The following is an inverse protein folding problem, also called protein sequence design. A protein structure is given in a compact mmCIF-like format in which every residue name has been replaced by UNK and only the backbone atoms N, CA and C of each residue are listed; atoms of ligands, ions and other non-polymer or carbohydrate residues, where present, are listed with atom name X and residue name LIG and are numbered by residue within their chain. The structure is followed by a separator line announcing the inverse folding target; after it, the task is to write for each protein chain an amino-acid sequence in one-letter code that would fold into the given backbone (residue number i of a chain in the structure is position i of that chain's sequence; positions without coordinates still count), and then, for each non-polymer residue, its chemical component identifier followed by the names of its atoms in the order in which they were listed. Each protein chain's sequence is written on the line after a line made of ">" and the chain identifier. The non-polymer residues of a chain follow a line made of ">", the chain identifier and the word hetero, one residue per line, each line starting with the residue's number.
data_IF_986073027009
#
_entry.id   IF_986073027009
#
_cell.length_a   1.000
_cell.length_b   1.000
_cell.length_c   1.000
_cell.angle_alpha   90.00
_cell.angle_beta   90.00
_cell.angle_gamma   90.00
#
_symmetry.space_group_name_H-M   'P 1'
#
loop_
_entity.id
_entity.type
_entity.pdbx_description
1 polymer ?
#
# COMPACT_ATOMS: atom_id res chain seq x y z
N UNK A 1 -23.40 -17.78 -4.46
CA UNK A 1 -23.16 -18.02 -2.76
C UNK A 1 -23.87 -18.57 -2.13
N UNK A 2 -23.43 -19.50 -1.83
CA UNK A 2 -24.21 -21.16 -1.10
C UNK A 2 -25.00 -19.96 0.15
N UNK A 3 -26.73 -20.58 0.26
CA UNK A 3 -27.18 -19.79 1.27
C UNK A 3 -26.68 -20.59 3.15
N UNK A 4 -26.82 -19.62 3.75
CA UNK A 4 -26.42 -20.41 5.23
C UNK A 4 -27.91 -20.97 5.57
N UNK A 5 -27.61 -22.84 6.21
CA UNK A 5 -28.18 -23.45 6.40
C UNK A 5 -29.48 -23.06 7.57
N UNK A 6 -30.68 -22.83 7.64
CA UNK A 6 -31.75 -22.62 8.16
C UNK A 6 -31.68 -22.87 9.74
N UNK A 7 -31.46 -24.61 9.32
CA UNK A 7 -31.58 -25.36 10.53
C UNK A 7 -30.59 -26.51 10.86
N UNK A 8 -30.87 -26.93 12.05
CA UNK A 8 -29.46 -28.13 12.63
C UNK A 8 -29.64 -29.13 11.79
N UNK A 9 -28.89 -29.57 10.28
CA UNK A 9 -28.87 -30.74 10.30
C UNK A 9 -28.90 -31.89 11.28
N UNK A 10 -28.03 -32.12 12.67
CA UNK A 10 -28.62 -33.08 13.31
C UNK A 10 -30.17 -33.02 13.91
N UNK A 11 -30.52 -32.60 14.13
CA UNK A 11 -32.11 -32.52 15.04
C UNK A 11 -33.51 -31.64 14.28
N UNK A 12 -32.87 -31.17 12.78
CA UNK A 12 -34.01 -30.49 11.86
C UNK A 12 -34.70 -29.39 12.46
N UNK A 13 -33.93 -28.43 13.85
CA UNK A 13 -34.89 -27.48 14.74
C UNK A 13 -34.17 -25.97 14.28
N UNK A 14 -34.98 -25.49 13.38
CA UNK A 14 -35.09 -23.72 12.78
C UNK A 14 -34.11 -23.43 13.83
N UNK A 15 -32.33 -22.68 13.09
CA UNK A 15 -31.64 -21.99 14.17
C UNK A 15 -32.45 -20.77 14.93
N UNK A 16 -32.62 -20.22 15.80
CA UNK A 16 -33.42 -19.14 16.23
C UNK A 16 -33.31 -18.14 16.33
N UNK A 17 -32.64 -17.40 15.16
CA UNK A 17 -32.39 -16.05 14.62
C UNK A 17 -33.18 -15.04 15.50
N UNK A 18 -32.29 -14.64 16.65
CA UNK A 18 -32.75 -13.30 17.49
C UNK A 18 -32.55 -12.40 16.63
N UNK A 19 -33.90 -11.18 16.44
CA UNK A 19 -34.23 -10.66 15.07
C UNK A 19 -32.73 -9.24 15.55
N UNK A 20 -32.00 -9.08 16.24
CA UNK A 20 -31.12 -7.96 16.16
C UNK A 20 -29.98 -8.54 16.85
N UNK A 21 -29.69 -9.85 17.03
CA UNK A 21 -28.51 -10.44 17.53
C UNK A 21 -27.82 -11.60 16.91
N UNK A 22 -26.82 -11.49 15.87
CA UNK A 22 -26.10 -12.41 15.50
C UNK A 22 -26.49 -13.66 15.91
N UNK A 23 -26.42 -14.98 15.88
CA UNK A 23 -27.15 -15.98 16.80
C UNK A 23 -25.23 -16.09 17.40
N UNK A 24 -24.90 -16.38 18.32
CA UNK A 24 -23.55 -16.92 19.40
C UNK A 24 -23.93 -17.89 18.92
N UNK A 25 -23.09 -19.35 18.92
CA UNK A 25 -22.40 -20.47 19.10
C UNK A 25 -22.22 -20.81 20.70
N UNK A 26 -23.06 -21.19 21.34
CA UNK A 26 -22.76 -21.90 23.07
C UNK A 26 -21.35 -22.58 22.77
N UNK A 27 -20.26 -22.14 23.62
CA UNK A 27 -19.26 -22.94 23.76
C UNK A 27 -19.04 -23.70 25.30
N UNK A 28 -18.46 -24.74 25.41
CA UNK A 28 -18.52 -25.23 26.53
C UNK A 28 -16.57 -26.01 26.69
N UNK A 29 -16.26 -26.34 27.62
CA UNK A 29 -15.26 -27.07 27.68
C UNK A 29 -15.50 -28.27 28.26
N UNK A 30 -15.31 -29.73 27.30
CA UNK A 30 -15.59 -31.01 28.26
C UNK A 30 -14.88 -31.32 28.67
N UNK A 31 -15.48 -31.51 30.04
CA UNK A 31 -14.82 -31.92 30.89
C UNK A 31 -13.54 -33.36 30.63
N UNK A 32 -13.80 -33.73 30.42
CA UNK A 32 -13.05 -35.16 30.12
C UNK A 32 -11.84 -34.80 29.01
N UNK A 33 -12.04 -34.09 27.70
CA UNK A 33 -10.70 -34.08 26.94
C UNK A 33 -10.05 -32.29 27.12
N UNK A 34 -10.86 -31.63 28.01
CA UNK A 34 -10.13 -30.57 28.23
C UNK A 34 -10.52 -29.51 27.21
N UNK A 35 -11.09 -30.04 25.85
CA UNK A 35 -11.64 -29.13 24.62
C UNK A 35 -12.52 -28.23 24.86
N UNK A 36 -12.48 -27.03 23.81
CA UNK A 36 -13.35 -26.44 24.15
C UNK A 36 -13.94 -26.57 22.51
N UNK A 37 -15.60 -27.09 23.04
CA UNK A 37 -16.49 -27.45 22.19
C UNK A 37 -17.59 -26.28 21.80
N UNK A 38 -17.82 -26.41 20.78
CA UNK A 38 -18.91 -25.20 20.07
C UNK A 38 -20.46 -26.34 20.16
N UNK A 39 -21.35 -26.13 20.74
CA UNK A 39 -22.98 -26.92 20.56
C UNK A 39 -23.75 -26.11 20.30
N UNK A 40 -24.60 -26.58 19.59
CA UNK A 40 -25.56 -26.28 18.75
C UNK A 40 -26.63 -25.35 19.86
N UNK A 41 -27.17 -24.23 20.19
CA UNK A 41 -27.95 -23.46 21.29
C UNK A 41 -29.10 -24.26 21.67
N UNK A 42 -29.70 -25.04 20.38
CA UNK A 42 -31.34 -25.57 20.59
C UNK A 42 -31.19 -27.16 21.26
N UNK A 43 -30.21 -27.80 20.37
CA UNK A 43 -29.93 -29.27 21.01
C UNK A 43 -29.04 -29.74 22.02
N UNK A 44 -27.86 -28.64 22.24
CA UNK A 44 -26.56 -29.14 23.03
C UNK A 44 -25.77 -29.83 22.54
N UNK A 45 -25.92 -30.43 21.16
CA UNK A 45 -25.03 -31.15 20.13
C UNK A 45 -23.96 -30.44 20.27
N UNK A 46 -22.63 -31.46 19.53
CA UNK A 46 -21.31 -30.78 19.32
C UNK A 46 -21.88 -31.05 17.98
N UNK A 47 -21.65 -29.24 17.42
CA UNK A 47 -21.21 -29.12 16.41
C UNK A 47 -20.14 -29.52 15.44
N UNK A 48 -20.15 -31.42 14.84
CA UNK A 48 -18.98 -31.27 14.20
C UNK A 48 -19.53 -30.70 12.45
N UNK A 49 -19.38 -29.20 12.27
CA UNK A 49 -18.93 -28.93 11.66
C UNK A 49 -17.36 -29.17 10.86
N UNK A 50 -16.69 -30.01 10.52
CA UNK A 50 -16.27 -30.50 9.45
C UNK A 50 -15.75 -29.30 8.85
N UNK A 51 -15.00 -28.90 8.57
CA UNK A 51 -14.27 -26.82 8.16
C UNK A 51 -14.61 -26.77 6.95
N UNK A 52 -15.77 -26.87 6.83
CA UNK A 52 -16.20 -26.16 5.04
C UNK A 52 -15.73 -25.01 5.35
N UNK A 53 -14.71 -24.81 5.40
CA UNK A 53 -13.61 -23.64 4.38
C UNK A 53 -13.67 -25.06 3.43
N UNK A 54 -14.63 -24.77 2.35
CA UNK A 54 -14.03 -25.46 0.87
C UNK A 54 -12.92 -25.19 0.78
N UNK A 55 -11.97 -26.24 0.91
CA UNK A 55 -10.47 -25.74 1.26
C UNK A 55 -10.35 -24.90 -0.27
N UNK A 56 -10.27 -23.63 -0.31
CA UNK A 56 -9.85 -23.11 -1.66
C UNK A 56 -8.69 -23.51 -2.52
N UNK A 57 -9.04 -24.33 -3.38
CA UNK A 57 -7.75 -25.20 -3.93
C UNK A 57 -6.81 -24.18 -3.96
N UNK A 58 -5.75 -24.53 -3.01
CA UNK A 58 -4.60 -23.49 -3.33
C UNK A 58 -4.06 -23.53 -4.65
N UNK A 59 -4.10 -22.33 -5.23
CA UNK A 59 -3.81 -21.86 -6.45
C UNK A 59 -2.36 -22.53 -6.70
N UNK A 60 -2.05 -23.22 -7.42
CA UNK A 60 -0.58 -24.19 -7.47
C UNK A 60 -0.17 -22.69 -7.98
N UNK A 61 1.27 -22.71 -7.30
CA UNK A 61 2.14 -21.60 -7.55
C UNK A 61 3.18 -22.05 -8.55
N UNK A 62 3.34 -21.38 -9.49
CA UNK A 62 4.49 -21.73 -10.57
C UNK A 62 5.88 -21.92 -9.84
N UNK A 63 5.91 -22.96 -10.62
CA UNK A 63 7.16 -23.51 -9.85
C UNK A 63 8.11 -22.68 -10.20
N UNK A 64 10.43 -22.85 -9.70
CA UNK A 64 10.99 -22.00 -9.84
C UNK A 64 11.47 -21.87 -11.47
N UNK A 65 11.69 -23.52 -11.87
CA UNK A 65 11.94 -23.26 -13.07
C UNK A 65 10.66 -22.92 -13.94
N UNK A 66 9.44 -22.68 -14.33
CA UNK A 66 8.33 -22.20 -14.75
C UNK A 66 8.63 -20.76 -14.81
N UNK A 67 8.95 -20.18 -14.10
CA UNK A 67 9.61 -18.52 -13.74
C UNK A 67 10.65 -18.22 -14.30
N UNK A 68 11.47 -19.37 -14.44
CA UNK A 68 13.15 -19.06 -15.50
C UNK A 68 12.75 -19.22 -16.54
N UNK A 69 11.88 -20.22 -17.01
CA UNK A 69 11.65 -20.21 -18.36
C UNK A 69 10.61 -19.07 -19.19
N UNK A 70 9.46 -18.87 -18.47
CA UNK A 70 8.81 -17.72 -18.19
C UNK A 70 9.74 -16.61 -18.80
N UNK A 71 10.47 -16.12 -17.99
CA UNK A 71 11.75 -15.17 -18.02
C UNK A 71 12.07 -15.05 -19.55
N UNK A 72 12.88 -16.06 -20.05
CA UNK A 72 13.32 -15.97 -21.70
C UNK A 72 12.55 -15.73 -22.30
N UNK A 73 11.34 -16.45 -22.03
CA UNK A 73 9.83 -16.40 -22.98
C UNK A 73 9.41 -15.05 -23.54
N UNK A 74 9.62 -14.27 -22.46
CA UNK A 74 9.47 -12.76 -21.64
C UNK A 74 10.50 -12.24 -22.84
N UNK A 75 11.88 -11.85 -22.24
CA UNK A 75 12.81 -11.41 -23.24
C UNK A 75 12.94 -11.75 -24.77
N UNK A 76 12.42 -12.88 -25.23
CA UNK A 76 12.22 -13.54 -27.10
C UNK A 76 11.02 -12.70 -27.53
N UNK A 77 10.18 -12.21 -26.47
CA UNK A 77 8.60 -11.97 -26.81
C UNK A 77 8.94 -10.18 -26.87
N UNK A 78 9.92 -9.66 -26.82
CA UNK A 78 10.13 -8.66 -26.60
C UNK A 78 11.18 -8.18 -27.99
N UNK A 79 11.71 -9.44 -28.44
CA UNK A 79 12.54 -9.29 -29.71
C UNK A 79 11.72 -9.27 -30.65
N UNK A 80 10.41 -10.20 -30.79
CA UNK A 80 9.57 -9.81 -31.48
C UNK A 80 8.64 -8.40 -31.73
N UNK A 81 8.61 -7.56 -30.26
CA UNK A 81 8.08 -6.61 -30.54
C UNK A 81 8.52 -5.52 -31.03
N UNK A 82 9.95 -5.39 -30.91
CA UNK A 82 10.81 -4.71 -31.41
C UNK A 82 10.67 -4.85 -32.97
N UNK A 83 10.75 -5.84 -33.66
CA UNK A 83 10.49 -5.89 -34.71
C UNK A 83 8.85 -5.32 -35.78
N UNK A 84 8.45 -4.79 -34.73
CA UNK A 84 6.95 -3.81 -34.83
C UNK A 84 7.17 -2.54 -34.08
N UNK A 85 7.91 -2.34 -33.36
CA UNK A 85 8.02 -0.85 -32.77
C UNK A 85 8.64 0.19 -32.98
N UNK A 86 10.03 -0.96 -33.71
CA UNK A 86 11.45 0.01 -33.80
C UNK A 86 11.90 0.53 -32.93
N UNK A 87 11.52 0.65 -31.63
CA UNK A 87 12.26 1.38 -30.13
C UNK A 87 12.25 0.25 -29.08
N UNK A 88 13.57 -0.41 -28.21
CA UNK A 88 14.28 -1.00 -28.00
C UNK A 88 13.63 -1.13 -26.37
N UNK A 89 13.61 0.53 -25.98
CA UNK A 89 13.04 0.51 -24.52
C UNK A 89 11.58 0.38 -24.53
N UNK A 90 10.75 1.09 -25.75
CA UNK A 90 9.48 0.88 -25.36
C UNK A 90 9.21 -0.92 -25.77
N UNK A 91 9.90 -1.54 -26.24
CA UNK A 91 9.69 -3.06 -26.89
C UNK A 91 10.02 -3.33 -25.46
N UNK A 92 10.84 -3.41 -24.50
CA UNK A 92 11.58 -3.97 -23.41
C UNK A 92 9.88 -3.73 -22.49
N UNK A 93 9.29 -2.39 -22.68
CA UNK A 93 8.39 -1.96 -21.50
C UNK A 93 7.01 -2.96 -21.49
N UNK A 94 6.64 -3.24 -23.22
CA UNK A 94 5.34 -4.20 -23.53
C UNK A 94 6.10 -5.43 -23.73
N UNK A 95 5.99 -5.36 -22.30
CA UNK A 95 6.25 -7.27 -21.89
C UNK A 95 5.90 -7.67 -20.12
N UNK A 96 5.03 -8.55 -20.04
CA UNK A 96 4.60 -8.39 -18.56
C UNK A 96 5.60 -9.58 -17.66
N UNK A 97 6.47 -9.02 -17.08
CA UNK A 97 7.39 -9.86 -15.88
C UNK A 97 6.77 -10.51 -14.57
N UNK A 98 5.67 -10.60 -14.56
CA UNK A 98 5.29 -10.63 -13.80
C UNK A 98 4.52 -11.84 -13.52
N UNK A 99 5.37 -12.89 -12.24
CA UNK A 99 4.93 -14.62 -12.38
C UNK A 99 4.88 -15.12 -10.83
N UNK A 100 4.42 -14.27 -10.10
CA UNK A 100 3.99 -14.59 -8.49
C UNK A 100 2.31 -14.23 -8.49
N UNK A 101 1.68 -15.08 -7.83
CA UNK A 101 1.56 -16.60 -7.62
C UNK A 101 1.67 -17.36 -8.91
N UNK A 102 0.55 -16.38 -9.86
CA UNK A 102 0.79 -17.25 -11.78
C UNK A 102 1.70 -16.00 -12.19
N UNK A 103 1.53 -16.93 -13.45
CA UNK A 103 2.46 -16.32 -14.30
C UNK A 103 1.18 -15.52 -15.68
N UNK A 104 2.06 -14.28 -15.47
CA UNK A 104 0.98 -13.15 -15.94
C UNK A 104 1.12 -12.91 -17.10
N UNK A 105 0.25 -13.41 -18.27
CA UNK A 105 0.69 -12.55 -19.66
C UNK A 105 -0.45 -11.72 -20.10
N UNK A 106 -0.69 -10.88 -19.75
CA UNK A 106 -1.65 -9.77 -19.93
C UNK A 106 -1.31 -8.87 -20.93
N UNK A 107 -0.41 -8.32 -21.01
CA UNK A 107 0.33 -7.78 -22.19
C UNK A 107 0.30 -8.38 -23.34
N UNK A 108 1.18 -9.75 -23.64
CA UNK A 108 1.07 -10.34 -24.66
C UNK A 108 -0.27 -11.07 -25.06
N UNK A 109 -1.42 -11.80 -24.23
CA UNK A 109 -2.16 -11.68 -24.30
C UNK A 109 -2.92 -10.63 -25.31
N UNK A 110 -3.26 -9.55 -24.97
CA UNK A 110 -3.57 -8.46 -25.08
C UNK A 110 -2.93 -8.22 -26.85
N UNK A 111 -1.66 -8.72 -27.19
CA UNK A 111 -0.95 -8.33 -28.69
C UNK A 111 -1.58 -9.78 -29.41
N UNK A 112 -1.20 -10.53 -29.16
CA UNK A 112 -1.72 -11.95 -29.51
C UNK A 112 -3.17 -12.60 -29.91
N UNK A 113 -3.69 -11.92 -28.88
CA UNK A 113 -5.05 -11.77 -29.20
C UNK A 113 -5.93 -13.53 -28.24
N UNK A 114 -4.75 -14.23 -28.37
CA UNK A 114 -5.10 -15.65 -27.61
C UNK A 114 -3.85 -15.78 -26.87
N UNK A 115 -4.18 -16.73 -25.62
CA UNK A 115 -3.31 -17.38 -25.32
C UNK A 115 -2.49 -18.58 -25.98
N UNK A 116 -2.57 -19.28 -27.13
CA UNK A 116 -2.50 -20.22 -27.81
C UNK A 116 -1.62 -19.78 -29.15
N UNK A 117 -1.40 -18.54 -29.59
CA UNK A 117 -1.24 -17.90 -30.35
C UNK A 117 0.48 -18.64 -31.19
N UNK A 118 0.41 -18.97 -32.06
CA UNK A 118 1.62 -19.59 -32.51
C UNK A 118 2.26 -18.74 -33.87
N UNK A 119 1.30 -17.93 -34.05
CA UNK A 119 2.02 -16.74 -35.57
C UNK A 119 3.17 -16.22 -34.93
N UNK A 120 3.62 -15.36 -36.53
CA UNK A 120 4.47 -14.44 -36.34
C UNK A 120 3.57 -12.89 -36.02
N UNK A 121 3.84 -12.71 -35.46
CA UNK A 121 3.12 -11.33 -34.23
C UNK A 121 3.33 -10.02 -35.44
N UNK A 122 4.05 -10.18 -36.54
CA UNK A 122 4.66 -8.75 -37.51
C UNK A 122 3.55 -9.40 -38.79
N UNK A 123 2.69 -10.40 -39.44
CA UNK A 123 2.21 -10.76 -40.08
C UNK A 123 0.58 -10.54 -39.81
N UNK A 124 0.40 -10.37 -38.32
CA UNK A 124 -1.28 -10.22 -37.92
C UNK A 124 -1.32 -8.08 -38.21
N UNK A 125 -2.19 -8.10 -38.66
CA UNK A 125 -2.58 -6.35 -38.82
C UNK A 125 -2.94 -6.16 -37.62
N UNK A 126 -3.94 -7.16 -36.68
CA UNK A 126 -4.23 -6.38 -35.67
C UNK A 126 -3.22 -6.50 -34.44
N UNK A 127 -2.31 -7.74 -34.23
CA UNK A 127 -1.40 -7.67 -33.76
C UNK A 127 -0.46 -6.14 -33.42
N UNK A 128 -0.42 -5.70 -34.90
CA UNK A 128 0.53 -4.57 -35.04
C UNK A 128 0.17 -3.24 -34.74
N UNK A 129 -1.40 -3.00 -35.02
CA UNK A 129 -2.21 -2.24 -34.70
C UNK A 129 -2.47 -2.05 -33.13
N UNK A 130 -2.33 -2.73 -32.04
CA UNK A 130 -2.31 -3.06 -30.78
C UNK A 130 -0.88 -2.82 -30.02
N UNK A 131 -0.12 -3.05 -31.04
CA UNK A 131 1.67 -2.74 -30.75
C UNK A 131 1.53 -1.25 -30.53
N UNK A 132 1.00 -0.80 -32.03
CA UNK A 132 1.41 0.75 -32.04
C UNK A 132 0.76 1.19 -30.91
N UNK A 133 -0.77 1.16 -30.50
CA UNK A 133 -1.64 1.68 -29.76
C UNK A 133 -0.90 2.14 -28.36
N UNK A 134 -0.21 0.82 -27.57
CA UNK A 134 0.82 0.79 -27.05
C UNK A 134 2.26 1.45 -26.93
N UNK A 135 2.41 1.58 -27.99
CA UNK A 135 3.53 2.23 -28.37
C UNK A 135 3.35 4.28 -28.07
N UNK A 136 2.31 4.54 -28.48
CA UNK A 136 1.42 5.48 -28.58
C UNK A 136 1.22 5.85 -26.85
N UNK A 137 0.65 5.23 -26.57
CA UNK A 137 0.95 5.07 -24.77
C UNK A 137 1.96 5.57 -24.17
N UNK A 138 2.88 4.91 -24.56
CA UNK A 138 4.21 5.31 -23.52
C UNK A 138 4.66 6.15 -24.36
N UNK A 139 4.77 6.60 -25.62
CA UNK A 139 5.26 8.00 -25.66
C UNK A 139 5.12 9.12 -25.34
N UNK A 140 3.60 9.30 -24.87
CA UNK A 140 2.58 10.14 -24.54
C UNK A 140 2.72 10.10 -22.97
N UNK A 141 3.07 9.31 -21.97
CA UNK A 141 2.93 9.04 -20.99
C UNK A 141 5.11 9.38 -20.89
N UNK A 142 5.59 9.08 -21.50
CA UNK A 142 7.09 9.33 -21.33
C UNK A 142 7.57 11.02 -21.30
N UNK A 143 6.45 11.84 -22.48
CA UNK A 143 6.26 12.77 -23.26
C UNK A 143 6.05 14.30 -22.09
N UNK A 144 4.81 13.36 -21.44
CA UNK A 144 3.96 14.10 -20.24
C UNK A 144 5.22 13.96 -18.95
N UNK A 145 6.02 13.07 -18.99
CA UNK A 145 6.70 13.10 -17.56
C UNK A 145 8.14 13.96 -17.70
N UNK A 146 8.30 14.18 -19.17
CA UNK A 146 9.47 15.63 -19.45
C UNK A 146 9.08 16.30 -19.64
N UNK A 147 7.90 17.15 -20.05
CA UNK A 147 6.99 17.82 -19.68
C UNK A 147 6.44 18.71 -18.56
N UNK A 148 7.88 18.10 -17.71
CA UNK A 148 7.73 18.56 -15.98
C UNK A 148 7.65 20.31 -16.23
N UNK A 149 6.68 20.68 -15.48
CA UNK A 149 6.65 22.13 -14.71
C UNK A 149 7.88 22.38 -14.43
N UNK A 150 9.05 23.16 -15.18
CA UNK A 150 9.64 23.80 -14.78
C UNK A 150 8.87 24.94 -14.18
N UNK A 151 8.41 25.17 -12.97
CA UNK A 151 7.64 25.68 -11.98
C UNK A 151 8.81 27.33 -11.97
N UNK A 152 8.62 27.62 -13.37
CA UNK A 152 9.00 29.08 -12.62
C UNK A 152 8.26 30.09 -11.80
N UNK A 153 7.86 29.40 -10.61
CA UNK A 153 7.65 29.94 -9.52
C UNK A 153 8.27 31.36 -9.35
N UNK A 154 8.00 32.85 -9.66
CA UNK A 154 8.85 33.70 -9.52
C UNK A 154 8.46 34.90 -8.43
N UNK A 155 8.11 33.52 -7.24
CA UNK A 155 8.14 34.06 -5.79
C UNK A 155 9.60 33.82 -5.05
N UNK A 156 9.87 34.98 -5.57
CA UNK A 156 10.80 35.76 -4.80
C UNK A 156 11.12 35.10 -3.58
N UNK A 157 10.00 34.56 -2.54
CA UNK A 157 10.41 34.18 -1.07
C UNK A 157 10.97 32.29 -0.81
N UNK A 158 10.70 31.71 -1.97
CA UNK A 158 10.73 30.00 -1.36
C UNK A 158 12.25 29.58 -1.60
N UNK A 159 13.21 30.41 -1.79
CA UNK A 159 15.00 30.26 -1.67
C UNK A 159 15.56 29.36 -0.78
N UNK A 160 14.67 29.01 0.28
CA UNK A 160 15.22 28.79 1.83
C UNK A 160 15.57 27.04 2.02
N UNK A 161 14.85 26.06 0.44
CA UNK A 161 14.67 24.98 1.31
C UNK A 161 15.04 24.06 -0.69
N UNK A 162 16.23 24.35 -0.43
CA UNK A 162 16.83 24.12 -1.96
C UNK A 162 16.93 22.37 -2.08
N UNK A 163 17.23 21.78 -0.55
CA UNK A 163 16.88 20.08 -0.85
C UNK A 163 16.47 18.70 -0.40
N UNK A 164 15.41 19.13 -0.88
CA UNK A 164 14.14 18.39 -1.22
C UNK A 164 12.88 18.58 -1.82
N UNK A 165 12.84 19.54 -2.45
CA UNK A 165 11.28 19.41 -3.74
C UNK A 165 11.33 18.62 -4.16
N UNK A 166 10.59 17.99 -3.99
CA UNK A 166 9.69 16.76 -4.51
C UNK A 166 9.15 16.68 -5.51
N UNK A 167 10.30 16.65 -6.64
CA UNK A 167 10.00 16.42 -8.08
C UNK A 167 8.29 16.50 -7.93
N UNK A 168 7.02 17.21 -8.07
CA UNK A 168 5.64 17.14 -8.21
C UNK A 168 5.69 16.88 -9.93
N UNK A 169 4.79 15.71 -9.95
CA UNK A 169 4.48 15.85 -11.16
C UNK A 169 3.27 16.19 -12.36
N UNK A 170 3.93 16.69 -12.96
CA UNK A 170 2.68 17.73 -14.06
C UNK A 170 1.27 16.99 -13.51
N UNK A 171 0.30 17.87 -13.75
CA UNK A 171 -1.40 17.14 -13.25
C UNK A 171 -1.72 16.82 -14.74
N UNK A 172 -1.34 16.89 -15.74
CA UNK A 172 -1.36 16.46 -17.12
C UNK A 172 -0.92 14.82 -16.99
N UNK A 173 0.04 14.44 -16.70
CA UNK A 173 0.47 13.28 -16.75
C UNK A 173 -0.76 12.65 -15.51
N UNK A 174 -0.78 12.93 -14.48
CA UNK A 174 -1.78 12.58 -13.72
C UNK A 174 -2.57 11.60 -14.27
N UNK A 175 -3.85 13.26 -15.38
CA UNK A 175 -4.99 12.61 -15.63
C UNK A 175 -4.67 11.56 -16.44
N UNK A 176 -3.71 11.88 -17.54
CA UNK A 176 -3.20 11.23 -18.52
C UNK A 176 -2.95 9.73 -17.79
N UNK A 177 -2.63 9.51 -16.90
CA UNK A 177 -2.61 8.04 -16.02
C UNK A 177 -3.35 7.47 -15.52
N UNK A 178 -5.15 8.04 -15.30
CA UNK A 178 -5.92 7.42 -14.69
C UNK A 178 -6.83 7.32 -15.38
N UNK A 179 -6.90 8.21 -16.71
CA UNK A 179 -7.91 7.82 -17.78
C UNK A 179 -7.46 6.66 -18.62
N UNK A 180 -6.27 6.77 -19.07
CA UNK A 180 -5.47 4.88 -19.57
C UNK A 180 -5.34 4.10 -19.01
N UNK A 181 -5.82 3.99 -17.57
CA UNK A 181 -5.12 2.88 -16.84
C UNK A 181 -6.57 2.25 -16.58
N UNK A 182 -7.39 2.75 -16.56
CA UNK A 182 -8.96 2.26 -16.60
C UNK A 182 -8.86 1.62 -17.73
N UNK A 183 -8.59 2.08 -18.55
CA UNK A 183 -9.26 1.53 -20.26
C UNK A 183 -7.96 -0.04 -20.17
N UNK A 184 -7.35 0.51 -19.80
CA UNK A 184 -5.86 -1.02 -19.92
C UNK A 184 -6.82 -1.57 -18.99
N UNK A 185 -7.30 -1.74 -17.89
CA UNK A 185 -7.48 -2.61 -17.16
C UNK A 185 -8.46 -3.50 -17.50
N UNK A 186 -9.76 -2.55 -17.71
CA UNK A 186 -11.00 -3.22 -17.72
C UNK A 186 -11.46 -3.69 -19.28
N UNK A 187 -10.92 -3.07 -20.30
CA UNK A 187 -11.53 -3.65 -21.57
C UNK A 187 -10.06 -4.46 -21.95
N UNK A 188 -9.04 -3.93 -21.50
CA UNK A 188 -7.54 -4.82 -22.22
C UNK A 188 -7.22 -6.06 -21.09
N UNK A 189 -8.01 -6.17 -19.86
CA UNK A 189 -7.49 -6.82 -19.00
C UNK A 189 -6.49 -6.89 -18.22
N UNK A 190 -5.71 -5.79 -18.68
CA UNK A 190 -4.35 -5.93 -18.06
C UNK A 190 -4.11 -5.90 -16.74
N UNK A 191 -3.17 -6.80 -16.16
CA UNK A 191 -2.96 -6.59 -14.80
C UNK A 191 -2.27 -4.97 -14.36
N UNK A 192 -1.91 -4.74 -12.87
CA UNK A 192 -1.58 -3.49 -12.23
C UNK A 192 -0.07 -3.40 -12.67
N UNK A 193 0.54 -4.33 -13.15
CA UNK A 193 2.24 -4.16 -13.62
C UNK A 193 2.73 -4.32 -15.10
N UNK A 194 1.71 -4.67 -15.98
CA UNK A 194 1.38 -4.22 -17.13
C UNK A 194 1.01 -3.13 -17.02
N UNK A 195 -0.23 -2.20 -16.37
CA UNK A 195 -0.62 -0.61 -16.89
C UNK A 195 1.06 0.24 -16.59
N UNK A 196 1.81 -0.28 -15.54
CA UNK A 196 2.82 0.51 -14.70
C UNK A 196 3.22 0.52 -15.79
N UNK A 197 3.78 -0.69 -16.36
CA UNK A 197 5.32 -0.55 -17.46
C UNK A 197 4.73 0.62 -18.97
N UNK A 198 3.60 0.28 -19.12
CA UNK A 198 2.51 0.86 -20.55
C UNK A 198 2.97 2.42 -20.28
N UNK A 199 2.11 2.49 -18.94
CA UNK A 199 1.99 4.52 -18.44
C UNK A 199 2.70 4.78 -17.99
N UNK A 200 4.16 3.82 -17.73
CA UNK A 200 5.49 4.31 -17.02
C UNK A 200 5.08 4.93 -15.72
N UNK A 201 4.36 4.48 -14.62
CA UNK A 201 4.41 4.95 -13.41
C UNK A 201 4.81 4.00 -12.38
N UNK A 202 4.97 4.55 -11.08
CA UNK A 202 5.88 3.83 -9.76
C UNK A 202 3.99 3.38 -9.15
N UNK A 203 4.87 2.31 -8.46
CA UNK A 203 3.48 1.84 -7.40
C UNK A 203 3.30 2.95 -6.36
N UNK A 204 4.09 4.02 -5.82
CA UNK A 204 3.57 5.22 -5.33
C UNK A 204 3.39 6.04 -5.95
N UNK A 205 3.10 6.06 -7.24
CA UNK A 205 2.09 7.12 -7.66
C UNK A 205 0.82 7.02 -7.56
N UNK A 206 0.19 6.12 -7.37
CA UNK A 206 -1.33 5.45 -6.60
C UNK A 206 -1.64 6.02 -5.66
N UNK A 207 -0.70 5.50 -4.79
CA UNK A 207 -0.54 6.23 -3.54
C UNK A 207 -0.30 7.95 -2.86
N UNK A 208 -0.05 8.38 -3.68
CA UNK A 208 0.41 10.01 -3.56
C UNK A 208 -0.83 10.51 -3.37
N UNK A 209 -1.38 10.64 -4.92
CA UNK A 209 -2.49 10.98 -5.27
C UNK A 209 -4.16 10.82 -4.64
N UNK A 210 -4.00 9.64 -3.72
CA UNK A 210 -4.58 9.27 -2.48
C UNK A 210 -4.71 10.24 -0.86
N UNK A 211 -3.50 10.80 -1.25
CA UNK A 211 -3.22 11.78 -0.17
C UNK A 211 -2.81 13.15 -0.33
N UNK A 212 -2.89 13.42 -2.04
CA UNK A 212 -2.34 15.03 -2.43
C UNK A 212 -3.55 15.23 -3.11
N UNK A 213 -4.60 14.58 -3.67
CA UNK A 213 -5.82 14.56 -3.86
C UNK A 213 -6.85 15.27 -2.81
N UNK A 214 -5.96 16.24 -1.71
CA UNK A 214 -6.56 17.14 -0.12
C UNK A 214 -7.47 18.25 -0.99
N UNK A 215 -8.39 18.01 -1.97
CA UNK A 215 -9.28 18.32 -2.12
C UNK A 215 -10.49 17.49 -1.12
N UNK A 216 -10.01 18.06 0.42
CA UNK A 216 -11.33 18.02 1.74
C UNK A 216 -11.29 17.07 2.03
N UNK A 217 -11.68 15.35 1.83
CA UNK A 217 -12.25 14.61 2.12
C UNK A 217 -11.22 14.20 3.42
N UNK A 218 -11.56 15.10 4.27
CA UNK A 218 -11.56 14.93 5.88
C UNK A 218 -11.17 13.16 5.73
N UNK A 219 -9.86 12.76 6.60
CA UNK A 219 -9.59 11.44 6.67
C UNK A 219 -11.12 10.56 6.94
N UNK A 220 -11.49 10.27 6.24
CA UNK A 220 -12.63 9.47 6.01
C UNK A 220 -12.95 8.77 5.10
N UNK A 221 -13.28 7.01 5.67
CA UNK A 221 -13.67 6.03 5.21
C UNK A 221 -12.28 5.21 3.90
N UNK A 222 -11.39 4.46 4.86
CA UNK A 222 -10.66 3.30 4.34
C UNK A 222 -11.75 2.16 4.36
N UNK A 223 -11.54 1.56 3.33
CA UNK A 223 -12.61 0.29 2.83
C UNK A 223 -13.31 -0.99 3.79
N UNK A 224 -12.45 -0.96 5.38
CA UNK A 224 -12.76 -2.18 5.96
C UNK A 224 -13.67 -2.18 7.21
N UNK A 225 -14.02 -0.89 7.42
CA UNK A 225 -14.79 -0.24 8.78
C UNK A 225 -15.39 0.65 8.35
N UNK A 226 -17.00 0.83 7.32
CA UNK A 226 -18.40 1.80 7.74
C UNK A 226 -17.40 2.73 8.62
N UNK A 227 -17.03 3.71 8.32
CA UNK A 227 -17.05 4.86 9.65
C UNK A 227 -18.75 4.94 9.54
N UNK A 228 -19.06 4.42 10.33
CA UNK A 228 -20.79 4.80 11.15
C UNK A 228 -20.32 6.11 11.04
N UNK A 229 -20.83 6.95 10.28
CA UNK A 229 -21.07 8.09 9.97
C UNK A 229 -21.33 8.51 11.45
N UNK A 230 -19.90 9.53 11.64
CA UNK A 230 -19.50 10.07 12.63
C UNK A 230 -21.18 11.31 12.89
N UNK A 231 -21.63 10.48 13.76
CA UNK A 231 -23.33 10.65 14.65
C UNK A 231 -23.10 12.51 14.14
N UNK A 232 -24.06 13.53 13.46
CA UNK A 232 -24.29 14.53 13.98
C UNK A 232 -24.04 15.19 15.32
N UNK A 233 -23.73 15.70 15.46
CA UNK A 233 -23.63 16.06 17.77
C UNK A 233 -24.46 16.18 18.00
N UNK A 234 -25.29 16.90 17.29
CA UNK A 234 -27.31 17.03 17.57
C UNK A 234 -27.65 15.48 18.15
N UNK A 235 -27.73 14.99 17.23
CA UNK A 235 -28.16 13.93 17.29
C UNK A 235 -27.73 12.41 18.20
N UNK A 236 -26.30 12.97 18.63
CA UNK A 236 -25.41 11.78 19.69
C UNK A 236 -25.89 11.82 20.69
N UNK A 237 -26.72 12.73 21.63
CA UNK A 237 -27.72 12.96 22.68
C UNK A 237 -28.77 11.88 22.72
N UNK A 238 -29.15 11.83 21.49
CA UNK A 238 -30.93 10.53 21.64
C UNK A 238 -30.38 9.25 21.53
N UNK A 239 -28.86 9.02 21.58
CA UNK A 239 -28.30 7.58 21.47
C UNK A 239 -27.49 7.34 23.00
N UNK A 240 -27.85 5.59 23.07
CA UNK A 240 -27.64 5.48 24.29
C UNK A 240 -26.26 4.19 24.20
N UNK A 241 -25.10 4.89 24.71
CA UNK A 241 -24.06 4.03 24.45
C UNK A 241 -23.55 2.72 25.28
N UNK A 242 -23.91 3.27 26.43
CA UNK A 242 -23.93 2.38 27.44
C UNK A 242 -24.77 2.41 29.12
N UNK A 243 -24.10 1.97 29.73
CA UNK A 243 -25.45 2.33 31.65
C UNK A 243 -24.64 3.71 31.89
N UNK A 244 -23.86 4.54 31.77
CA UNK A 244 -23.32 5.65 31.89
C UNK A 244 -24.16 6.72 31.45
N UNK A 245 -24.56 6.15 30.03
CA UNK A 245 -25.42 7.41 29.46
C UNK A 245 -24.52 8.23 28.66
N UNK A 246 -22.64 8.23 28.64
CA UNK A 246 -21.81 8.93 27.81
C UNK A 246 -22.38 10.15 27.26
N UNK A 247 -23.20 9.84 26.02
CA UNK A 247 -23.88 10.50 25.42
C UNK A 247 -24.87 11.77 25.85
N UNK A 248 -25.48 11.88 27.22
CA UNK A 248 -26.00 13.04 27.71
C UNK A 248 -24.60 14.19 27.78
N UNK A 249 -23.45 14.08 27.65
CA UNK A 249 -22.38 14.76 27.73
C UNK A 249 -22.91 15.75 26.13
N UNK A 250 -23.29 15.21 25.24
CA UNK A 250 -23.90 15.65 23.91
C UNK A 250 -24.70 16.82 24.05
N UNK A 251 -25.29 16.72 25.24
CA UNK A 251 -26.58 18.14 25.57
C UNK A 251 -26.07 18.78 26.25
N UNK A 252 -24.83 18.71 26.86
CA UNK A 252 -24.21 19.81 27.90
C UNK A 252 -23.10 19.78 27.93
N UNK A 253 -22.17 19.82 26.96
CA UNK A 253 -21.07 19.92 26.14
C UNK A 253 -20.96 19.69 25.02
N UNK A 254 -21.77 20.76 24.03
CA UNK A 254 -21.59 20.04 22.46
C UNK A 254 -20.46 21.16 22.28
N UNK A 255 -19.82 21.68 22.49
CA UNK A 255 -18.72 23.33 21.95
C UNK A 255 -17.16 21.69 22.22
N UNK A 256 -17.26 21.35 23.43
CA UNK A 256 -16.42 20.46 23.77
C UNK A 256 -16.23 19.77 22.78
N UNK A 257 -16.91 18.45 22.63
CA UNK A 257 -17.27 17.83 21.59
C UNK A 257 -17.13 18.27 20.23
N UNK A 258 -17.47 19.29 19.89
CA UNK A 258 -17.22 19.55 18.55
C UNK A 258 -15.78 20.08 18.33
N UNK A 259 -14.87 20.67 19.71
CA UNK A 259 -13.56 20.70 19.29
C UNK A 259 -12.89 19.74 19.32
N UNK A 260 -13.11 18.35 20.08
CA UNK A 260 -12.43 16.81 20.09
C UNK A 260 -12.22 16.56 18.44
N UNK A 261 -13.64 16.14 18.53
CA UNK A 261 -14.04 15.97 16.77
C UNK A 261 -13.10 16.74 15.57
N UNK A 262 -13.09 18.31 15.87
CA UNK A 262 -12.22 18.91 14.88
C UNK A 262 -10.50 18.66 15.31
N UNK A 263 -10.47 18.68 16.46
CA UNK A 263 -8.85 18.62 16.73
C UNK A 263 -8.38 17.07 16.09
N UNK A 264 -9.19 16.18 16.26
CA UNK A 264 -9.03 14.54 16.46
C UNK A 264 -9.39 14.63 14.30
N UNK A 265 -9.50 15.48 13.85
CA UNK A 265 -9.51 15.73 12.02
C UNK A 265 -7.86 16.34 11.78
N UNK A 266 -7.63 16.97 12.69
CA UNK A 266 -6.26 17.86 12.00
C UNK A 266 -5.11 17.08 12.09
N UNK A 267 -4.78 16.04 12.79
CA UNK A 267 -3.66 15.40 12.85
C UNK A 267 -3.76 13.91 13.38
N UNK A 268 -2.87 13.27 13.35
CA UNK A 268 -2.69 11.98 13.55
C UNK A 268 -2.04 12.30 15.69
N UNK A 269 -1.25 13.15 15.64
CA UNK A 269 -0.74 13.71 16.95
C UNK A 269 -1.73 14.16 18.00
N UNK A 270 -3.01 15.48 17.09
CA UNK A 270 -3.99 15.91 17.68
C UNK A 270 -5.15 14.50 17.81
N UNK A 271 -5.37 13.77 17.28
CA UNK A 271 -6.13 12.39 17.27
C UNK A 271 -6.21 12.04 18.71
N UNK A 272 -4.56 11.45 18.84
CA UNK A 272 -4.52 10.65 19.94
C UNK A 272 -4.33 11.42 21.57
N UNK A 273 -3.85 13.38 21.47
CA UNK A 273 -4.33 13.61 22.29
C UNK A 273 -5.71 13.71 22.44
N UNK A 274 -6.36 14.24 21.60
CA UNK A 274 -8.23 14.07 22.48
C UNK A 274 -8.56 12.50 22.48
N UNK A 275 -7.92 11.51 22.10
CA UNK A 275 -8.41 9.80 23.00
C UNK A 275 -7.64 10.13 24.40
N UNK A 276 -6.82 10.55 24.39
CA UNK A 276 -6.24 10.49 25.82
C UNK A 276 -7.14 11.10 26.75
N UNK A 277 -7.31 12.45 26.17
CA UNK A 277 -8.32 13.36 27.00
C UNK A 277 -9.15 12.64 27.36
N UNK A 278 -9.91 12.11 26.58
CA UNK A 278 -11.41 11.48 26.35
C UNK A 278 -11.00 10.35 27.35
N UNK A 279 -9.90 9.72 26.86
CA UNK A 279 -10.10 7.94 28.23
C UNK A 279 -9.64 8.86 29.46
N UNK A 280 -9.09 10.20 30.24
CA UNK A 280 -8.28 10.33 31.45
C UNK A 280 -10.10 10.46 32.36
N UNK A 281 -10.20 9.95 33.24
CA UNK A 281 -11.80 9.69 34.10
C UNK A 281 -11.79 11.20 34.48
N UNK A 282 -13.14 12.05 34.08
CA UNK A 282 -13.46 13.30 34.80
C UNK A 282 -14.40 12.47 35.77
N UNK A 283 -14.32 12.76 37.05
CA UNK A 283 -15.16 12.21 38.15
C UNK A 283 -15.43 10.91 38.75
N UNK A 284 -14.14 10.21 38.72
CA UNK A 284 -14.14 8.96 38.77
C UNK A 284 -14.30 7.67 37.84
N UNK A 285 -15.52 8.53 36.53
CA UNK A 285 -15.24 7.34 35.17
C UNK A 285 -14.88 7.82 33.89
N UNK A 286 -14.76 6.97 33.01
CA UNK A 286 -14.12 7.11 31.77
C UNK A 286 -15.04 6.98 30.66
N UNK A 287 -15.11 8.13 29.94
CA UNK A 287 -16.07 7.70 28.81
C UNK A 287 -15.87 6.42 27.91
N UNK A 288 -16.77 6.01 27.44
CA UNK A 288 -16.94 4.06 27.38
C UNK A 288 -16.46 4.59 25.63
N UNK A 289 -16.31 2.89 25.16
CA UNK A 289 -15.74 3.07 24.15
C UNK A 289 -16.59 3.24 22.67
N UNK A 290 -17.44 3.18 22.87
CA UNK A 290 -18.89 3.66 21.32
C UNK A 290 -18.86 5.02 21.74
N UNK A 291 -18.71 5.52 22.82
CA UNK A 291 -18.98 7.30 22.46
C UNK A 291 -18.23 7.73 21.92
N UNK A 292 -16.48 7.47 22.38
CA UNK A 292 -15.45 7.93 21.98
C UNK A 292 -15.51 7.75 20.41
N UNK A 293 -15.75 7.02 19.70
CA UNK A 293 -15.89 6.51 18.51
C UNK A 293 -17.08 7.52 17.55
N UNK A 294 -18.08 7.27 18.77
CA UNK A 294 -19.08 8.48 17.81
C UNK A 294 -18.35 10.22 17.39
N UNK A 295 -17.62 10.51 18.80
CA UNK A 295 -17.13 11.66 18.68
C UNK A 295 -15.89 11.89 18.05
N UNK A 296 -14.84 10.93 17.80
CA UNK A 296 -13.78 10.54 16.87
C UNK A 296 -13.73 9.94 15.52
N UNK A 297 -14.50 8.91 14.90
CA UNK A 297 -14.40 8.03 14.71
C UNK A 297 -13.31 6.99 14.07
N UNK A 298 -12.34 7.10 15.28
CA UNK A 298 -10.90 6.02 15.64
C UNK A 298 -11.59 5.02 15.44
N UNK A 299 -9.94 4.33 14.79
CA UNK A 299 -10.52 3.16 14.93
C UNK A 299 -10.35 2.20 16.55
N UNK A 300 -11.18 1.18 16.55
CA UNK A 300 -10.76 0.24 17.67
C UNK A 300 -9.86 0.21 18.18
N UNK A 301 -8.47 -0.64 17.44
CA UNK A 301 -7.35 -0.86 17.82
C UNK A 301 -6.16 0.98 17.85
N UNK A 302 -6.79 1.72 17.32
CA UNK A 302 -5.59 3.21 18.36
C UNK A 302 -6.31 3.26 19.48
N UNK A 303 -7.65 3.27 19.99
CA UNK A 303 -8.33 3.50 20.81
C UNK A 303 -7.81 2.85 22.37
N UNK A 304 -7.65 1.38 21.81
CA UNK A 304 -7.22 0.37 22.60
C UNK A 304 -5.42 0.32 22.62
N UNK A 305 -4.45 0.84 21.88
CA UNK A 305 -3.32 1.32 21.98
C UNK A 305 -3.46 2.84 23.01
N UNK A 306 -3.93 3.69 22.60
CA UNK A 306 -3.89 4.71 23.85
C UNK A 306 -4.29 4.63 25.10
N UNK A 307 -4.88 3.99 25.37
CA UNK A 307 -5.82 3.38 26.39
C UNK A 307 -4.50 2.41 26.98
N UNK A 308 -3.75 2.01 26.47
CA UNK A 308 -3.04 1.25 27.23
C UNK A 308 -2.04 1.81 27.25
N UNK A 309 -1.16 2.78 26.67
CA UNK A 309 0.13 4.06 27.12
C UNK A 309 -0.67 4.91 28.06
N UNK A 310 -1.89 5.25 28.29
CA UNK A 310 -2.71 6.12 29.69
C UNK A 310 -1.90 5.11 30.29
N UNK A 311 -2.73 3.54 30.57
CA UNK A 311 -2.14 2.91 32.09
C UNK A 311 -1.13 2.57 32.59
N UNK A 312 0.36 2.67 31.63
CA UNK A 312 1.16 2.20 31.55
C UNK A 312 1.98 3.67 32.04
N UNK A 313 1.23 5.14 32.07
CA UNK A 313 2.06 6.46 32.60
C UNK A 313 0.95 6.95 33.74
N UNK A 314 0.37 5.79 34.05
CA UNK A 314 -0.53 6.89 35.10
C UNK A 314 -1.60 7.40 35.05
N UNK A 315 -1.95 7.85 33.67
CA UNK A 315 -2.58 8.89 32.93
C UNK A 315 -2.06 10.10 32.89
N UNK A 316 -0.67 10.34 33.54
CA UNK A 316 0.13 12.11 33.43
C UNK A 316 0.52 12.26 32.38
N UNK A 317 1.03 10.93 31.20
CA UNK A 317 1.58 11.66 30.30
C UNK A 317 1.24 11.98 29.14
N UNK A 318 0.96 12.51 28.40
CA UNK A 318 0.69 12.59 26.86
C UNK A 318 1.11 11.83 26.04
N UNK A 319 -0.28 10.63 25.10
CA UNK A 319 0.28 9.87 24.60
C UNK A 319 1.61 9.97 23.77
N UNK A 320 2.79 9.00 23.09
CA UNK A 320 3.85 9.35 22.86
C UNK A 320 3.56 9.13 21.58
N UNK A 321 4.46 10.10 20.67
CA UNK A 321 4.15 10.05 19.43
C UNK A 321 4.09 8.50 18.70
N UNK A 322 3.77 8.79 17.60
CA UNK A 322 3.77 7.22 16.50
C UNK A 322 4.91 6.49 16.22
N UNK A 323 5.55 5.79 17.10
CA UNK A 323 6.84 4.74 16.90
C UNK A 323 7.13 4.52 15.11
N UNK A 324 6.54 4.92 13.96
CA UNK A 324 7.06 4.64 12.80
C UNK A 324 8.04 6.07 13.20
N UNK A 325 7.75 7.24 13.15
CA UNK A 325 8.57 8.48 13.34
C UNK A 325 9.67 8.13 14.01
N UNK A 326 10.08 7.32 15.08
CA UNK A 326 11.06 6.98 15.45
C UNK A 326 12.01 5.94 14.96
N UNK A 327 11.41 4.90 14.40
CA UNK A 327 11.28 4.09 13.69
C UNK A 327 12.33 4.63 12.57
N UNK A 328 11.64 5.37 11.71
CA UNK A 328 12.51 6.27 10.42
C UNK A 328 13.40 7.35 11.02
N UNK A 329 13.63 7.52 12.36
CA UNK A 329 15.27 8.43 12.60
C UNK A 329 15.80 7.35 12.88
N UNK A 330 15.47 6.60 13.93
CA UNK A 330 16.50 5.24 13.59
C UNK A 330 16.80 4.92 12.67
N UNK A 331 16.14 4.62 11.78
CA UNK A 331 16.83 4.09 10.33
C UNK A 331 17.77 4.62 9.50
N UNK A 332 17.52 6.43 9.97
CA UNK A 332 18.39 7.68 9.77
C UNK A 332 19.72 7.31 10.35
N UNK A 333 19.63 7.53 11.50
CA UNK A 333 20.62 6.91 12.17
C UNK A 333 21.47 6.04 12.45
N UNK A 334 21.17 4.72 11.66
CA UNK A 334 21.87 3.66 11.17
C UNK A 334 22.41 3.47 9.77
N UNK A 335 21.61 4.35 8.72
CA UNK A 335 22.11 4.75 7.75
C UNK A 335 23.63 5.58 7.64
N UNK A 336 23.29 6.70 8.32
CA UNK A 336 24.53 7.46 8.44
C UNK A 336 25.59 6.73 8.94
N UNK A 337 25.64 6.57 10.20
CA UNK A 337 26.65 5.27 10.96
C UNK A 337 27.54 4.27 9.54
N UNK A 338 26.28 3.88 8.96
CA UNK A 338 27.22 2.42 8.16
C UNK A 338 28.10 3.07 7.01
N UNK A 339 27.66 4.37 6.96
CA UNK A 339 28.38 5.27 5.34
C UNK A 339 29.94 5.91 6.17
N UNK A 340 29.84 6.23 7.61
CA UNK A 340 30.68 6.47 8.15
C UNK A 340 31.69 5.72 8.38
N UNK A 341 31.75 4.50 8.61
CA UNK A 341 32.68 3.32 9.14
C UNK A 341 33.15 2.67 7.74
N UNK A 342 32.97 3.00 6.22
CA UNK A 342 33.38 2.84 5.34
C UNK A 342 34.91 3.60 4.72
N UNK A 343 34.96 4.09 5.25
CA UNK A 343 35.95 5.62 4.99
C UNK A 343 37.29 5.72 5.53
N UNK A 344 36.78 4.63 6.98
CA UNK A 344 38.33 4.86 7.91
C UNK A 344 39.58 3.74 7.54
N UNK A 345 38.78 2.62 6.60
CA UNK A 345 39.74 2.04 5.83
C UNK A 345 40.46 1.55 4.62
N UNK A 346 40.69 2.56 4.29
CA UNK A 346 41.49 3.20 2.90
C UNK A 346 42.80 3.78 2.91
N UNK A 347 42.80 4.17 3.67
CA UNK A 347 44.17 5.38 3.90
C UNK A 347 45.19 5.04 5.19
N UNK A 348 45.89 3.66 4.51
CA UNK A 348 47.48 3.58 4.69
C UNK A 348 48.20 2.21 4.32
N UNK A 349 48.75 2.69 3.33
CA UNK A 349 49.74 1.92 2.30
C UNK A 349 50.11 2.75 0.97
N UNK A 350 50.66 3.77 1.22
CA UNK A 350 51.67 3.50 -0.14
C UNK A 350 52.95 3.61 0.04
N UNK A 351 53.23 2.28 -0.17
CA UNK A 351 54.52 1.54 -0.45
C UNK A 351 55.20 2.44 -1.64
N UNK A 352 56.16 2.79 -1.30
CA UNK A 352 57.24 4.13 -2.03
C UNK A 352 57.85 2.92 -2.51
N UNK A 353 57.80 2.64 -3.90
CA UNK A 353 58.63 1.78 -4.87
C UNK A 353 59.54 2.81 -5.51
N UNK A 354 60.74 2.74 -4.97
CA UNK A 354 61.85 3.19 -6.05
C UNK A 354 62.18 2.53 -7.24
N UNK A 355 62.38 3.29 -8.48
CA UNK A 355 62.65 2.76 -9.96
C UNK A 355 64.35 3.49 -10.20
N UNK A 356 65.19 3.34 -10.15
CA UNK A 356 66.72 3.21 -10.96
C UNK A 356 66.48 3.39 -12.17
N UNK A 357 66.89 4.02 -12.88
CA UNK A 357 66.97 4.11 -14.27
C UNK A 357 68.72 4.52 -14.38
N UNK A 358 69.90 3.82 -14.11
CA UNK A 358 70.93 4.36 -15.01
C UNK A 358 71.11 4.87 -16.43
N UNK A 359 71.96 5.49 -16.19
CA UNK A 359 72.29 6.47 -18.17
C UNK A 359 73.13 5.11 -19.02
N UNK A 360 72.77 5.01 -20.33
CA UNK A 360 74.19 4.46 -21.23
C UNK A 360 74.16 5.78 -22.34
N UNK A 361 75.23 6.23 -21.98
CA UNK A 361 76.07 6.81 -23.26
C UNK A 361 76.12 6.05 -24.23
N UNK A 362 76.03 6.37 -25.58
CA UNK A 362 76.72 5.67 -26.94
C UNK A 362 76.30 7.21 -27.91
N UNK A 363 77.51 7.89 -28.08
CA UNK A 363 78.10 8.73 -29.23
C UNK A 363 78.25 7.27 -30.77
N UNK A 364 77.36 8.28 -31.60
CA UNK A 364 78.56 8.59 -32.60
C UNK A 364 77.53 9.27 -34.33
N UNK A 365 78.31 10.44 -34.43
CA UNK A 365 78.79 10.92 -36.13
C UNK A 365 77.86 10.52 -36.97
N UNK A 366 76.78 11.86 -37.51
CA UNK A 366 77.36 12.03 -38.73
C UNK A 366 77.63 13.21 -39.58
N UNK A 367 78.81 13.52 -39.37
CA UNK A 367 79.02 14.89 -40.62
C UNK A 367 79.79 14.55 -41.97
N UNK A 368 79.16 14.34 -43.08
CA UNK A 368 79.79 14.64 -43.98
C UNK A 368 78.98 15.36 -44.93
N UNK A 369 79.68 16.03 -45.26
CA UNK A 369 79.85 17.23 -46.64
C UNK A 369 79.74 16.67 -47.74
N UNK A 370 79.93 17.40 -48.88
CA UNK A 370 80.37 17.06 -50.47
C UNK A 370 81.97 16.69 -50.43
#
# INVERSE_FOLDING_TARGET
>A
MESIPSTCDSCSKPLRKNKNKRVTIRKEIDPVSNKLMRLCNSCGLRFFRARWRVKKERVKVASQEEKEKYKLEVDAFSKLVYKIVDDDEIACRLRCPVSSPKICRCIQCYLTMDDNFSGDLNTCVISRSRAKELQELCRSAKSLIQTRDIGVSDSMDEQRCVNSKTKLRSKDYEEFVFANRNRLKNEYSMCERGCQRVLCYSNNFLHKQLKSNSKHESRIAGKHVAISETLPLSQLGQFRCCKQRCTGMASSHASLLASWRQRSLAGQLEARRVLAEMCRPAGGHTNCRQFIRYVTGCSDGLLAKVRQELKQSLGYEEPAEHGLKEYWRQKKIKAASSRGNSRALTGSSKVVDGTAKNGVESEKRNSILS
#
